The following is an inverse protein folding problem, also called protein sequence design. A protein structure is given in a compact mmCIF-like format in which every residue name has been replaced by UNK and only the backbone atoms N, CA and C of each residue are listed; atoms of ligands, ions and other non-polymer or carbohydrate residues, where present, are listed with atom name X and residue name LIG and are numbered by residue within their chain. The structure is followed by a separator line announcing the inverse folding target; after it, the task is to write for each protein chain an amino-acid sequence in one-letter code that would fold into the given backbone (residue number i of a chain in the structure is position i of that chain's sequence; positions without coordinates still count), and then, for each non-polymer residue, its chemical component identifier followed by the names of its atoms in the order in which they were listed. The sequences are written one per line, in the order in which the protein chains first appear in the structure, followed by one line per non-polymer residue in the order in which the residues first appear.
data_IF_235227537350
#
_entry.id   IF_235227537350
#
_cell.length_a   1.000
_cell.length_b   1.000
_cell.length_c   1.000
_cell.angle_alpha   90.00
_cell.angle_beta   90.00
_cell.angle_gamma   90.00
#
_symmetry.space_group_name_H-M   'P 1'
#
loop_
_entity.id
_entity.type
_entity.pdbx_description
1 polymer ?
#
# COMPACT_ATOMS: atom_id res chain seq x y z
N UNK A 1 -10.92 -51.38 4.97
CA UNK A 1 -11.89 -50.89 5.14
C UNK A 1 -11.61 -49.96 6.65
N UNK A 2 -10.36 -49.44 6.69
CA UNK A 2 -10.37 -48.64 8.46
C UNK A 2 -8.90 -47.24 7.61
N UNK A 3 -8.79 -47.80 6.55
CA UNK A 3 -8.04 -46.74 5.94
C UNK A 3 -8.06 -45.74 5.02
N UNK A 4 -9.75 -45.98 4.27
CA UNK A 4 -10.56 -44.81 3.67
C UNK A 4 -10.89 -43.61 4.39
N UNK A 5 -11.32 -44.16 6.42
CA UNK A 5 -11.59 -42.85 6.73
C UNK A 5 -10.75 -42.00 7.27
N UNK A 6 -9.17 -42.19 7.33
CA UNK A 6 -8.09 -41.34 7.96
C UNK A 6 -8.14 -40.45 6.48
N UNK A 7 -8.18 -40.66 5.23
CA UNK A 7 -7.73 -40.03 4.25
C UNK A 7 -9.26 -38.85 4.16
N UNK A 8 -9.95 -39.17 4.55
CA UNK A 8 -11.53 -37.88 4.67
C UNK A 8 -11.04 -37.35 5.35
N UNK A 9 -10.71 -37.95 6.99
CA UNK A 9 -10.39 -36.70 7.83
C UNK A 9 -9.07 -35.54 7.15
N UNK A 10 -8.55 -35.72 6.94
CA UNK A 10 -6.81 -34.77 6.46
C UNK A 10 -7.45 -33.60 5.03
N UNK A 11 -8.44 -34.14 4.75
CA UNK A 11 -9.43 -32.67 3.82
C UNK A 11 -10.07 -31.74 4.32
N UNK A 12 -10.69 -31.91 5.73
CA UNK A 12 -11.27 -30.91 6.20
C UNK A 12 -10.07 -29.84 7.19
N UNK A 13 -8.46 -29.90 6.85
CA UNK A 13 -8.01 -28.98 7.36
C UNK A 13 -7.83 -27.95 6.41
N UNK A 14 -7.72 -28.19 5.15
CA UNK A 14 -7.57 -26.96 4.04
C UNK A 14 -8.45 -26.22 3.81
N UNK A 15 -9.44 -26.61 4.43
CA UNK A 15 -10.28 -25.30 4.54
C UNK A 15 -10.02 -24.07 5.52
N UNK A 16 -9.61 -24.24 6.60
CA UNK A 16 -8.66 -23.59 7.40
C UNK A 16 -7.69 -22.28 7.02
N UNK A 17 -7.07 -22.27 5.32
CA UNK A 17 -6.21 -21.63 4.71
C UNK A 17 -7.15 -20.87 3.92
N UNK A 18 -8.61 -20.35 4.04
CA UNK A 18 -9.19 -19.09 3.91
C UNK A 18 -9.10 -18.04 4.45
N UNK A 19 -7.67 -17.39 4.89
CA UNK A 19 -7.40 -15.71 5.26
C UNK A 19 -6.78 -15.97 4.13
N UNK A 20 -7.58 -14.23 3.36
CA UNK A 20 -6.77 -13.88 2.47
C UNK A 20 -8.07 -13.17 1.37
N UNK A 21 -9.74 -13.45 1.73
CA UNK A 21 -10.55 -12.80 0.74
C UNK A 21 -11.26 -12.09 1.88
N UNK A 22 -11.41 -11.57 2.79
CA UNK A 22 -11.50 -10.69 3.71
C UNK A 22 -11.52 -9.12 3.57
N UNK A 23 -12.68 -8.55 3.55
CA UNK A 23 -12.55 -7.20 3.38
C UNK A 23 -11.19 -6.10 4.23
N UNK A 24 -10.58 -6.98 5.12
CA UNK A 24 -9.82 -5.68 6.42
C UNK A 24 -8.93 -6.47 5.47
N UNK A 25 -8.04 -7.55 5.25
CA UNK A 25 -6.85 -8.17 4.82
C UNK A 25 -7.06 -7.53 3.34
N UNK A 26 -7.76 -7.44 2.23
CA UNK A 26 -7.67 -7.26 1.06
C UNK A 26 -7.60 -5.82 0.83
N UNK A 27 -7.44 -4.51 1.89
CA UNK A 27 -7.68 -2.86 2.26
C UNK A 27 -6.41 -2.72 2.52
N UNK A 28 -5.69 -3.81 3.88
CA UNK A 28 -4.84 -3.73 4.17
C UNK A 28 -3.29 -3.80 3.06
N UNK A 29 -4.03 -5.04 1.96
CA UNK A 29 -3.06 -5.23 1.20
C UNK A 29 -2.87 -4.35 -0.22
N UNK A 30 -3.96 -3.17 0.01
CA UNK A 30 -4.08 -2.10 -0.80
C UNK A 30 -3.18 -1.10 0.04
N UNK A 31 -2.42 -0.88 0.95
CA UNK A 31 -1.82 -0.09 1.79
C UNK A 31 0.00 -0.37 1.58
N UNK A 32 0.47 0.26 0.41
CA UNK A 32 1.86 -0.11 -0.45
C UNK A 32 2.97 0.60 0.90
N UNK A 33 4.02 0.02 1.07
CA UNK A 33 5.07 0.35 1.60
C UNK A 33 5.80 1.63 0.49
N UNK A 34 5.95 2.81 1.20
CA UNK A 34 6.87 3.84 0.75
C UNK A 34 8.34 3.34 0.49
N UNK A 35 8.84 2.69 1.29
CA UNK A 35 10.23 2.58 1.49
C UNK A 35 10.57 1.66 0.33
N UNK A 36 9.83 1.19 -0.81
CA UNK A 36 10.18 0.84 -1.90
C UNK A 36 10.29 1.69 -2.80
N UNK A 37 10.27 2.77 -2.46
CA UNK A 37 10.46 4.07 -4.01
C UNK A 37 11.31 4.80 -3.27
N UNK A 38 11.91 4.51 -2.04
CA UNK A 38 12.97 5.86 -1.62
C UNK A 38 14.46 5.36 -2.51
N UNK A 39 14.66 4.23 -2.95
CA UNK A 39 15.87 4.17 -3.87
C UNK A 39 15.28 4.72 -5.25
N UNK A 40 14.45 4.46 -6.32
CA UNK A 40 13.88 5.04 -6.80
C UNK A 40 14.30 6.16 -7.34
N UNK A 41 15.35 6.86 -8.18
CA UNK A 41 15.32 8.57 -9.06
C UNK A 41 14.03 9.21 -8.67
N UNK A 42 14.19 10.56 -7.97
CA UNK A 42 13.12 11.53 -7.85
C UNK A 42 12.27 11.78 -9.43
N UNK A 43 13.48 11.89 -10.46
CA UNK A 43 12.36 12.46 -11.79
C UNK A 43 11.66 11.05 -12.62
N UNK A 44 12.18 10.02 -12.16
CA UNK A 44 11.47 8.73 -12.45
C UNK A 44 10.18 8.23 -11.99
N UNK A 45 10.31 8.22 -10.32
CA UNK A 45 9.52 8.66 -9.82
C UNK A 45 8.70 9.54 -9.51
N UNK A 46 8.48 10.73 -9.61
CA UNK A 46 7.56 11.67 -10.13
C UNK A 46 6.82 11.53 -11.94
N UNK A 47 7.68 10.88 -12.85
CA UNK A 47 7.11 10.36 -14.01
C UNK A 47 5.88 9.28 -13.61
N UNK A 48 6.62 7.99 -13.14
CA UNK A 48 5.87 6.84 -12.74
C UNK A 48 4.78 7.51 -11.81
N UNK A 49 4.56 7.96 -10.90
CA UNK A 49 3.16 8.50 -10.22
C UNK A 49 2.44 9.50 -11.42
N UNK A 50 3.01 10.15 -11.91
CA UNK A 50 1.83 10.82 -12.70
C UNK A 50 1.47 9.85 -14.18
N UNK A 51 1.75 9.23 -14.51
CA UNK A 51 2.09 8.15 -15.48
C UNK A 51 0.52 6.97 -15.00
N UNK A 52 0.56 6.74 -13.83
CA UNK A 52 0.23 5.71 -12.90
C UNK A 52 -1.52 6.58 -12.51
N UNK A 53 -1.51 7.87 -12.23
CA UNK A 53 -2.32 8.32 -11.98
C UNK A 53 -3.14 8.73 -13.00
N UNK A 54 -2.40 9.38 -14.46
CA UNK A 54 -3.64 8.73 -15.54
C UNK A 54 -4.32 8.04 -16.13
N UNK A 55 -3.26 6.76 -16.33
CA UNK A 55 -3.55 5.47 -16.57
C UNK A 55 -4.90 5.12 -15.64
N UNK A 56 -4.86 5.01 -14.21
CA UNK A 56 -6.32 5.07 -13.55
C UNK A 56 -7.01 6.09 -13.34
N UNK A 57 -7.30 7.29 -14.13
CA UNK A 57 -7.83 8.18 -14.18
C UNK A 57 -8.18 8.75 -12.59
N UNK A 58 -6.98 8.99 -12.22
CA UNK A 58 -7.33 8.84 -10.33
C UNK A 58 -6.42 10.32 -10.42
N UNK A 59 -6.16 11.02 -9.02
CA UNK A 59 -5.78 12.34 -8.51
C UNK A 59 -4.19 11.61 -8.60
N UNK A 60 -2.98 12.45 -8.14
CA UNK A 60 -1.32 12.32 -7.88
C UNK A 60 -1.97 11.89 -6.53
N UNK A 61 -2.64 12.39 -5.76
CA UNK A 61 -2.93 12.43 -4.37
C UNK A 61 -3.73 11.53 -4.10
N UNK A 62 -4.10 10.66 -4.45
CA UNK A 62 -5.07 9.75 -4.58
C UNK A 62 -4.60 8.51 -2.90
N UNK A 63 -5.66 8.22 -2.19
CA UNK A 63 -5.01 7.61 -1.23
C UNK A 63 -6.42 5.79 -1.35
N UNK A 64 -5.44 4.90 -0.61
CA UNK A 64 -6.20 3.73 -0.35
C UNK A 64 -7.88 3.89 0.28
N UNK A 65 -8.79 3.65 -0.34
CA UNK A 65 -10.11 4.03 0.53
C UNK A 65 -10.53 2.62 1.49
N UNK A 66 -10.66 2.92 2.29
CA UNK A 66 -11.46 1.59 3.88
C UNK A 66 -12.69 1.61 3.56
N UNK A 67 -13.38 0.90 3.17
CA UNK A 67 -15.06 0.99 3.45
C UNK A 67 -14.60 0.26 5.14
N UNK A 68 -15.42 0.84 6.07
CA UNK A 68 -16.01 0.80 7.16
C UNK A 68 -16.62 -0.58 7.26
N UNK A 69 -16.40 -1.72 7.52
CA UNK A 69 -17.28 -2.85 7.73
C UNK A 69 -18.15 -2.84 9.43
N UNK A 70 -18.99 -2.71 9.51
CA UNK A 70 -19.99 -2.09 10.64
C UNK A 70 -19.03 -3.40 11.64
N UNK A 71 -18.61 -2.54 12.58
CA UNK A 71 -18.37 -2.98 13.78
C UNK A 71 -17.50 -3.86 14.13
N UNK A 72 -15.87 -3.69 13.12
CA UNK A 72 -14.56 -4.87 13.85
C UNK A 72 -15.03 -5.99 13.44
N UNK A 73 -15.62 -6.83 11.97
CA UNK A 73 -15.69 -7.91 11.32
C UNK A 73 -15.56 -7.48 10.31
N UNK A 74 -14.46 -6.65 9.81
CA UNK A 74 -13.72 -6.48 8.59
C UNK A 74 -12.77 -8.01 8.32
N UNK A 75 -12.10 -8.79 9.39
CA UNK A 75 -11.49 -9.61 9.04
C UNK A 75 -12.08 -11.37 8.90
N UNK A 76 -13.89 -10.74 8.82
CA UNK A 76 -14.61 -12.35 8.81
C UNK A 76 -15.78 -11.48 7.58
N UNK A 77 -15.79 -10.62 6.97
CA UNK A 77 -16.43 -10.03 6.50
C UNK A 77 -15.87 -10.13 4.52
N UNK A 78 -16.19 -11.12 3.84
CA UNK A 78 -15.82 -11.36 2.13
C UNK A 78 -16.00 -9.88 1.50
N UNK A 79 -14.30 -9.91 0.55
CA UNK A 79 -14.67 -8.69 0.15
C UNK A 79 -15.94 -8.50 -1.19
N UNK A 80 -16.67 -8.15 -1.41
CA UNK A 80 -17.87 -7.77 -2.52
C UNK A 80 -17.13 -6.64 -3.31
N UNK A 81 -16.02 -6.42 -3.36
CA UNK A 81 -15.42 -5.14 -4.41
C UNK A 81 -15.49 -5.71 -5.70
N UNK A 82 -15.96 -4.93 -6.67
CA UNK A 82 -16.00 -5.35 -7.98
C UNK A 82 -14.33 -5.19 -8.55
N UNK A 83 -13.96 -6.11 -9.24
CA UNK A 83 -12.54 -6.18 -9.86
C UNK A 83 -11.74 -4.84 -9.74
N UNK A 84 -12.82 -4.15 -10.87
CA UNK A 84 -12.18 -2.43 -11.54
C UNK A 84 -12.33 -1.06 -10.26
N UNK A 85 -13.30 -1.99 -9.26
CA UNK A 85 -12.87 -1.20 -7.71
C UNK A 85 -11.77 -1.50 -7.16
N UNK A 86 -11.17 -2.75 -6.80
CA UNK A 86 -10.05 -3.20 -6.76
C UNK A 86 -8.97 -3.07 -7.27
N UNK A 87 -8.86 -3.04 -8.37
CA UNK A 87 -7.54 -2.65 -9.13
C UNK A 87 -7.23 -1.26 -9.13
N UNK A 88 -8.38 -0.18 -9.12
CA UNK A 88 -8.22 1.55 -8.74
C UNK A 88 -8.08 1.66 -7.61
N UNK A 89 -8.39 1.18 -6.33
CA UNK A 89 -7.63 0.98 -5.00
C UNK A 89 -6.47 0.73 -4.57
N UNK A 90 -6.21 -0.29 -5.72
CA UNK A 90 -4.67 -0.78 -5.42
C UNK A 90 -3.78 0.63 -6.28
N UNK A 91 -4.21 0.82 -7.16
CA UNK A 91 -3.75 1.98 -7.88
C UNK A 91 -3.75 3.40 -7.18
N UNK A 92 -4.63 3.81 -6.06
CA UNK A 92 -4.40 4.69 -5.21
C UNK A 92 -3.73 4.23 -4.32
N UNK A 93 -3.37 3.16 -3.66
CA UNK A 93 -2.71 2.63 -2.91
C UNK A 93 -0.92 3.01 -3.26
N UNK A 94 -0.30 2.61 -4.44
CA UNK A 94 0.76 2.98 -5.04
C UNK A 94 1.28 4.28 -5.37
N UNK A 95 0.32 4.55 -5.96
CA UNK A 95 0.02 7.00 -6.11
C UNK A 95 0.32 7.10 -4.47
N UNK A 96 -0.52 6.64 -3.42
CA UNK A 96 0.35 7.33 -1.97
C UNK A 96 1.22 6.94 -1.77
N UNK A 97 1.89 5.92 -1.97
CA UNK A 97 3.11 5.08 -1.54
C UNK A 97 4.11 5.83 -2.33
N UNK A 98 3.86 6.41 -3.43
CA UNK A 98 5.24 6.61 -4.50
C UNK A 98 5.19 8.05 -3.75
N UNK A 99 4.12 8.77 -3.01
CA UNK A 99 3.38 10.33 -3.07
C UNK A 99 4.54 10.44 -1.60
N UNK A 100 4.28 9.74 -0.88
CA UNK A 100 4.69 10.13 0.58
C UNK A 100 6.26 9.85 0.96
N UNK A 101 7.05 8.62 -0.41
CA UNK A 101 8.19 8.65 -0.56
C UNK A 101 8.71 10.28 -1.44
N UNK A 102 8.25 11.06 -2.14
CA UNK A 102 8.38 12.02 -3.09
C UNK A 102 8.82 12.79 -1.77
N UNK A 103 7.69 13.02 -1.12
CA UNK A 103 7.35 14.22 0.08
C UNK A 103 8.02 13.84 1.34
N UNK A 104 8.65 13.05 1.78
CA UNK A 104 9.90 12.57 2.44
C UNK A 104 11.38 13.02 1.97
N UNK A 105 11.67 12.82 0.83
CA UNK A 105 12.99 13.33 -0.16
C UNK A 105 12.45 14.32 -0.63
N UNK A 106 11.43 15.27 -0.74
CA UNK A 106 11.61 16.32 -0.76
C UNK A 106 11.82 16.46 -2.60
N UNK A 107 11.46 15.32 -3.27
CA UNK A 107 11.75 15.40 -4.43
C UNK A 107 11.02 16.33 -5.36
N UNK A 108 11.70 17.12 -6.30
CA UNK A 108 10.89 18.20 -6.82
C UNK A 108 10.80 19.87 -6.17
N UNK A 109 11.22 19.42 -5.24
CA UNK A 109 11.27 21.33 -4.14
C UNK A 109 12.80 21.88 -5.03
N UNK A 110 13.30 22.87 -5.09
CA UNK A 110 14.15 23.08 -5.34
C UNK A 110 15.21 23.03 -3.84
N UNK A 111 16.47 22.27 -4.20
CA UNK A 111 17.29 21.99 -2.47
C UNK A 111 17.08 23.41 -2.27
N UNK A 112 16.65 23.49 -0.76
CA UNK A 112 17.19 24.53 0.49
C UNK A 112 18.48 24.52 0.04
N UNK A 113 19.40 25.73 -0.32
CA UNK A 113 20.65 25.78 0.07
C UNK A 113 20.75 25.87 1.85
N UNK A 114 21.41 24.86 2.00
CA UNK A 114 21.64 24.75 3.46
C UNK A 114 22.91 25.88 3.90
N UNK A 115 22.37 26.85 4.31
CA UNK A 115 23.22 27.83 5.18
C UNK A 115 23.68 26.64 6.33
N UNK A 116 25.02 26.29 6.09
CA UNK A 116 25.58 25.35 7.56
C UNK A 116 26.16 26.51 8.41
N UNK A 117 25.42 26.64 9.10
CA UNK A 117 25.95 28.02 10.34
C UNK A 117 25.88 26.68 11.15
N UNK A 118 26.84 26.58 11.55
CA UNK A 118 27.59 25.63 12.36
C UNK A 118 28.20 27.39 13.26
N UNK A 119 27.43 28.24 14.47
CA UNK A 119 27.64 29.04 15.46
C UNK A 119 28.49 28.11 15.80
N UNK A 120 30.48 28.14 15.40
CA UNK A 120 31.73 28.56 16.12
C UNK A 120 31.52 27.94 17.96
N UNK A 121 31.53 27.18 18.30
CA UNK A 121 31.96 27.36 19.47
C UNK A 121 33.69 28.50 19.64
N UNK A 122 33.09 29.24 20.68
CA UNK A 122 34.22 29.86 20.62
C UNK A 122 34.86 29.74 22.02
N UNK A 123 36.38 29.65 21.80
CA UNK A 123 36.89 29.00 23.18
C UNK A 123 37.08 30.34 24.40
N UNK A 124 36.72 30.71 25.39
CA UNK A 124 37.27 31.22 26.57
C UNK A 124 37.50 30.38 27.75
#
# INVERSE_FOLDING_TARGET
MRWTMVVLASCLTVAGCVGGTSMAERQDEDVQSSLQYDDVPCDQLLAQRNQLAQQNNLPITAKPSFSNPAMGFGPFTPDMRSKAQRASNKASGEIDAMSRSIERRDCGKPKKKETFGLSGSQPS
#
